data_IF_590806045819
#
_entry.id   IF_590806045819
#
_cell.length_a   1.000
_cell.length_b   1.000
_cell.length_c   1.000
_cell.angle_alpha   90.00
_cell.angle_beta   90.00
_cell.angle_gamma   90.00
#
_symmetry.space_group_name_H-M   'P 1'
#
loop_
_entity.id
_entity.type
_entity.pdbx_description
1 polymer ?
#
# COMPACT_ATOMS: atom_id res chain seq x y z
N UNK A 1 -15.02 12.44 -8.15
CA UNK A 1 -16.65 11.93 -8.09
C UNK A 1 -16.95 10.32 -8.74
N UNK A 2 -16.56 9.32 -8.42
CA UNK A 2 -17.25 7.92 -8.87
C UNK A 2 -17.20 7.42 -7.78
N UNK A 3 -18.17 7.43 -7.02
CA UNK A 3 -18.61 5.87 -6.20
C UNK A 3 -19.61 4.84 -7.35
N UNK A 4 -18.48 4.34 -7.64
CA UNK A 4 -18.72 3.35 -8.27
C UNK A 4 -19.43 1.71 -7.15
N UNK A 5 -20.73 1.52 -7.07
CA UNK A 5 -21.52 0.86 -5.55
C UNK A 5 -20.28 -0.37 -6.30
N UNK A 6 -19.45 -0.99 -5.36
CA UNK A 6 -19.07 -2.32 -5.27
C UNK A 6 -20.41 -3.46 -4.55
N UNK A 7 -20.96 -3.66 -6.07
CA UNK A 7 -21.75 -4.82 -5.85
C UNK A 7 -21.61 -5.70 -5.54
N UNK A 8 -21.68 -6.61 -4.26
CA UNK A 8 -21.06 -7.85 -4.00
C UNK A 8 -21.46 -8.80 -4.42
N UNK A 9 -20.45 -9.28 -5.31
CA UNK A 9 -20.74 -10.23 -6.52
C UNK A 9 -21.01 -11.43 -5.79
N UNK A 10 -21.55 -12.15 -6.03
CA UNK A 10 -22.09 -13.64 -5.52
C UNK A 10 -20.84 -15.09 -6.25
N UNK A 11 -20.16 -15.50 -5.33
CA UNK A 11 -19.65 -16.25 -5.84
C UNK A 11 -20.13 -16.90 -6.53
N UNK A 12 -19.64 -17.26 -8.39
CA UNK A 12 -19.90 -18.32 -9.03
C UNK A 12 -19.15 -19.19 -8.77
N UNK A 13 -20.36 -20.45 -9.35
CA UNK A 13 -19.57 -21.97 -9.47
C UNK A 13 -18.82 -22.11 -10.97
N UNK A 14 -17.83 -22.79 -10.73
CA UNK A 14 -17.76 -23.31 -12.25
C UNK A 14 -18.35 -23.16 -13.43
N UNK A 15 -19.17 -24.09 -12.86
CA UNK A 15 -20.89 -24.04 -14.20
C UNK A 15 -21.08 -22.48 -14.31
N UNK A 16 -21.17 -21.89 -13.57
CA UNK A 16 -21.89 -20.90 -14.17
C UNK A 16 -21.13 -19.57 -14.92
N UNK A 17 -19.36 -20.11 -14.70
CA UNK A 17 -18.89 -18.93 -15.63
C UNK A 17 -18.62 -19.66 -16.57
N UNK A 18 -18.46 -21.26 -17.25
CA UNK A 18 -18.48 -21.42 -18.45
C UNK A 18 -19.38 -21.34 -19.01
N UNK A 19 -20.49 -21.14 -18.28
CA UNK A 19 -22.22 -20.07 -19.45
C UNK A 19 -21.70 -18.42 -19.91
N UNK A 20 -20.41 -18.15 -18.97
CA UNK A 20 -20.57 -16.70 -19.28
C UNK A 20 -19.20 -16.70 -20.91
N UNK A 21 -18.85 -18.17 -20.75
CA UNK A 21 -17.70 -18.46 -21.70
C UNK A 21 -18.00 -17.79 -23.19
N UNK A 22 -17.35 -17.42 -24.58
CA UNK A 22 -17.07 -17.16 -25.65
C UNK A 22 -17.21 -18.57 -25.98
N UNK A 23 -17.90 -19.58 -27.21
CA UNK A 23 -17.73 -20.85 -27.48
C UNK A 23 -17.13 -20.93 -28.81
N UNK A 24 -16.84 -21.52 -29.01
CA UNK A 24 -17.15 -22.07 -30.76
C UNK A 24 -18.41 -22.63 -31.16
N UNK A 25 -18.18 -22.37 -32.79
CA UNK A 25 -19.73 -23.06 -33.36
C UNK A 25 -20.07 -24.87 -32.34
N UNK A 26 -19.05 -25.26 -32.90
CA UNK A 26 -18.91 -26.88 -31.99
C UNK A 26 -19.69 -26.92 -30.52
N UNK A 27 -19.60 -25.72 -29.99
CA UNK A 27 -19.94 -25.85 -28.14
C UNK A 27 -18.42 -25.71 -27.76
N UNK A 28 -17.12 -25.75 -28.15
CA UNK A 28 -15.64 -25.81 -27.04
C UNK A 28 -15.40 -24.26 -27.14
N UNK A 29 -15.24 -23.87 -25.98
CA UNK A 29 -14.84 -22.97 -25.37
C UNK A 29 -13.43 -22.19 -25.80
N UNK A 30 -13.78 -20.83 -26.19
CA UNK A 30 -12.56 -20.55 -27.38
C UNK A 30 -11.42 -19.67 -26.20
N UNK A 31 -10.25 -20.41 -26.43
CA UNK A 31 -9.29 -20.17 -25.93
C UNK A 31 -8.55 -18.50 -26.06
N UNK A 32 -9.85 -17.76 -25.78
CA UNK A 32 -9.11 -15.99 -25.84
C UNK A 32 -8.61 -15.05 -24.82
N UNK A 33 -7.85 -14.31 -24.81
CA UNK A 33 -7.58 -13.29 -23.42
C UNK A 33 -9.01 -12.97 -22.75
N UNK A 34 -10.14 -12.46 -23.57
CA UNK A 34 -11.04 -12.37 -23.03
C UNK A 34 -11.95 -13.31 -22.09
N UNK A 35 -12.12 -14.59 -22.75
CA UNK A 35 -12.24 -15.55 -21.50
C UNK A 35 -11.24 -15.97 -20.34
N UNK A 36 -10.18 -15.77 -20.42
CA UNK A 36 -9.33 -15.98 -19.04
C UNK A 36 -9.58 -14.59 -18.21
N UNK A 37 -9.94 -13.37 -19.11
CA UNK A 37 -10.58 -12.20 -18.24
C UNK A 37 -11.56 -12.23 -17.56
N UNK A 38 -13.05 -13.21 -18.25
CA UNK A 38 -14.04 -13.33 -17.93
C UNK A 38 -13.90 -14.12 -16.65
N UNK A 39 -12.84 -15.77 -16.50
CA UNK A 39 -12.72 -15.97 -15.73
C UNK A 39 -11.98 -15.43 -14.13
N UNK A 40 -10.97 -14.92 -14.95
CA UNK A 40 -10.31 -14.18 -13.36
C UNK A 40 -10.99 -13.03 -12.60
N UNK A 41 -12.04 -12.44 -13.28
CA UNK A 41 -13.58 -11.63 -13.05
C UNK A 41 -14.46 -12.53 -12.17
N UNK A 42 -14.97 -13.51 -12.42
CA UNK A 42 -15.84 -14.17 -12.32
C UNK A 42 -15.79 -15.15 -11.14
N UNK A 43 -14.56 -16.33 -11.43
CA UNK A 43 -14.14 -17.12 -10.62
C UNK A 43 -14.07 -17.18 -8.80
N UNK A 44 -14.91 -17.66 -7.97
CA UNK A 44 -14.94 -17.66 -6.93
C UNK A 44 -13.93 -17.40 -5.93
N UNK A 45 -12.67 -18.31 -6.85
CA UNK A 45 -11.30 -17.99 -5.92
C UNK A 45 -10.19 -17.06 -6.45
N UNK A 46 -10.28 -16.98 -7.69
CA UNK A 46 -10.00 -15.61 -8.39
C UNK A 46 -10.52 -14.26 -8.40
N UNK A 47 -11.65 -14.21 -8.52
CA UNK A 47 -12.28 -13.23 -8.47
C UNK A 47 -11.94 -11.93 -7.40
N UNK A 48 -11.77 -10.43 -7.54
CA UNK A 48 -10.99 -9.55 -6.85
C UNK A 48 -9.54 -10.29 -6.08
N UNK A 49 -8.79 -10.90 -6.56
CA UNK A 49 -8.11 -11.22 -5.56
C UNK A 49 -6.85 -10.50 -6.68
N UNK A 50 -6.67 -10.62 -7.87
CA UNK A 50 -5.66 -10.17 -8.56
C UNK A 50 -5.85 -8.71 -8.83
N UNK A 51 -4.65 -7.73 -8.05
CA UNK A 51 -4.31 -6.31 -8.21
C UNK A 51 -2.97 -5.52 -8.52
N UNK A 52 -3.12 -4.70 -8.68
CA UNK A 52 -1.96 -4.28 -9.28
C UNK A 52 -1.47 -2.94 -7.77
N UNK A 53 -0.79 -2.95 -7.36
CA UNK A 53 -0.01 -2.33 -6.18
C UNK A 53 0.79 -1.14 -6.80
N UNK A 54 0.07 0.32 -6.88
CA UNK A 54 0.72 1.54 -7.42
C UNK A 54 1.84 1.81 -6.73
N UNK A 55 2.39 1.43 -5.71
CA UNK A 55 3.43 1.71 -4.72
C UNK A 55 4.85 0.73 -5.39
N UNK A 56 4.44 -0.61 -5.39
CA UNK A 56 5.40 -1.38 -5.27
C UNK A 56 5.62 -1.55 -7.02
N UNK A 57 4.72 -1.33 -7.87
CA UNK A 57 4.62 -1.45 -9.58
C UNK A 57 4.33 -2.80 -9.63
N UNK A 58 4.05 -3.93 -8.34
CA UNK A 58 3.69 -5.34 -8.42
C UNK A 58 2.20 -5.85 -8.64
N UNK A 59 2.32 -6.64 -9.29
CA UNK A 59 0.58 -7.39 -9.20
C UNK A 59 0.81 -8.60 -7.31
N UNK A 60 -0.01 -7.96 -6.89
CA UNK A 60 -0.57 -8.93 -5.87
C UNK A 60 -1.86 -9.19 -5.39
N UNK A 61 -1.68 -10.72 -4.95
CA UNK A 61 -2.70 -11.54 -3.99
C UNK A 61 -3.76 -10.74 -3.31
N UNK A 62 -4.47 -10.49 -3.13
CA UNK A 62 -5.00 -9.73 -1.77
C UNK A 62 -5.79 -9.99 -1.13
N UNK A 63 -6.41 -11.05 -1.58
CA UNK A 63 -7.57 -12.08 -1.02
C UNK A 63 -6.89 -13.67 -0.64
N UNK A 64 -7.63 -14.72 0.27
CA UNK A 64 -6.80 -15.85 0.26
C UNK A 64 -7.53 -16.64 -0.89
N UNK A 65 -6.71 -17.72 -1.78
CA UNK A 65 -7.03 -18.35 -2.62
C UNK A 65 -6.49 -19.44 -2.16
N UNK A 66 -6.93 -20.35 -1.99
CA UNK A 66 -6.77 -22.06 -1.86
C UNK A 66 -5.92 -22.52 -1.50
N UNK A 67 -4.50 -22.00 -1.71
CA UNK A 67 -3.08 -22.53 -1.95
C UNK A 67 -2.40 -21.77 -0.60
N UNK A 68 -1.02 -22.73 -0.39
CA UNK A 68 -0.21 -21.39 0.65
C UNK A 68 0.86 -20.40 -0.36
N UNK A 69 1.05 -19.77 -0.07
CA UNK A 69 1.62 -18.07 -0.34
C UNK A 69 2.76 -17.98 1.14
N UNK A 70 4.08 -17.48 0.03
CA UNK A 70 4.57 -16.93 1.46
C UNK A 70 4.52 -15.58 0.71
N UNK A 71 3.83 -14.29 1.45
CA UNK A 71 3.49 -12.74 1.01
C UNK A 71 2.55 -12.61 0.26
N UNK A 72 2.29 -11.40 -0.54
CA UNK A 72 1.61 -10.71 -1.33
C UNK A 72 1.48 -10.82 -2.69
N UNK A 73 2.12 -10.77 -2.98
CA UNK A 73 3.43 -10.61 -4.62
C UNK A 73 3.21 -11.89 -5.01
N UNK A 74 2.35 -11.71 -6.85
CA UNK A 74 2.27 -12.64 -7.42
C UNK A 74 3.69 -13.50 -7.78
N UNK A 75 3.90 -15.01 -7.33
CA UNK A 75 5.35 -15.04 -7.98
C UNK A 75 4.63 -16.51 -8.73
N UNK A 76 5.82 -17.16 -9.73
CA UNK A 76 6.07 -18.30 -10.12
C UNK A 76 5.05 -19.48 -9.63
N UNK A 77 4.96 -19.81 -8.72
CA UNK A 77 4.53 -20.92 -8.12
C UNK A 77 2.50 -20.11 -8.28
N UNK A 78 2.27 -19.17 -7.78
CA UNK A 78 1.05 -18.61 -7.86
C UNK A 78 0.44 -18.72 -9.19
N UNK A 79 1.37 -18.62 -10.40
CA UNK A 79 1.02 -18.53 -11.49
C UNK A 79 0.79 -20.11 -11.85
N UNK A 80 1.28 -21.36 -11.47
CA UNK A 80 1.37 -22.75 -11.84
C UNK A 80 -0.30 -22.81 -11.28
N UNK A 81 -0.69 -22.45 -9.59
CA UNK A 81 -2.09 -22.73 -9.49
C UNK A 81 -2.83 -22.20 -10.26
N UNK A 82 -2.62 -20.48 -10.79
CA UNK A 82 -3.83 -20.09 -11.39
C UNK A 82 -3.79 -21.14 -12.63
N UNK A 83 -2.99 -21.47 -13.56
CA UNK A 83 -2.47 -21.95 -14.58
C UNK A 83 -3.39 -23.26 -14.69
N UNK A 84 -3.35 -24.30 -13.58
CA UNK A 84 -3.90 -25.39 -13.37
C UNK A 84 -5.45 -25.50 -13.00
N UNK A 85 -5.63 -24.04 -12.34
CA UNK A 85 -7.50 -23.33 -12.18
C UNK A 85 -8.39 -23.52 -13.99
N UNK A 86 -6.98 -22.34 -14.12
CA UNK A 86 -7.68 -21.99 -15.84
C UNK A 86 -8.35 -23.40 -16.60
N UNK A 87 -6.76 -24.53 -16.32
CA UNK A 87 -7.27 -25.63 -17.21
C UNK A 87 -9.06 -26.07 -17.08
N UNK A 88 -9.56 -25.75 -16.10
CA UNK A 88 -11.15 -26.65 -15.27
C UNK A 88 -11.69 -25.96 -16.42
N UNK A 89 -11.93 -24.76 -17.13
CA UNK A 89 -12.18 -23.94 -18.26
C UNK A 89 -11.77 -24.73 -19.52
N UNK A 90 -10.81 -25.60 -19.55
CA UNK A 90 -10.35 -25.81 -21.09
C UNK A 90 -9.00 -25.11 -21.42
N UNK A 91 -8.77 -23.78 -20.57
CA UNK A 91 -7.65 -22.85 -21.25
C UNK A 91 -6.72 -23.28 -20.66
N UNK A 92 -5.67 -23.21 -21.23
CA UNK A 92 -3.81 -24.02 -21.08
C UNK A 92 -2.95 -23.23 -21.63
N UNK A 93 -3.15 -21.69 -22.24
CA UNK A 93 -2.09 -20.98 -23.11
C UNK A 93 -1.90 -20.49 -21.76
N UNK A 94 -0.33 -20.45 -21.41
CA UNK A 94 0.01 -19.43 -20.05
C UNK A 94 0.38 -18.01 -20.64
N UNK A 95 0.49 -17.84 -21.87
CA UNK A 95 1.06 -16.44 -22.47
C UNK A 95 -0.30 -15.37 -22.54
N UNK A 96 -1.74 -16.29 -22.64
CA UNK A 96 -2.57 -15.93 -23.11
C UNK A 96 -3.44 -15.47 -21.35
N UNK A 97 -2.86 -16.34 -20.45
CA UNK A 97 -3.22 -16.11 -19.19
C UNK A 97 -2.09 -14.71 -18.35
N UNK A 98 -0.82 -15.23 -18.74
CA UNK A 98 -0.24 -14.27 -18.07
C UNK A 98 -0.79 -12.74 -18.89
N UNK A 99 -1.53 -12.33 -19.80
CA UNK A 99 -1.47 -11.46 -20.33
C UNK A 99 -3.21 -10.90 -19.55
N UNK A 100 -3.78 -11.23 -19.36
CA UNK A 100 -5.39 -11.31 -18.87
C UNK A 100 -4.61 -11.16 -17.50
N UNK A 101 -4.38 -11.62 -16.57
CA UNK A 101 -3.66 -11.23 -15.50
C UNK A 101 -3.59 -9.80 -15.08
N UNK A 102 -2.32 -9.29 -15.88
CA UNK A 102 -1.74 -7.82 -16.20
C UNK A 102 -3.03 -6.61 -16.84
N UNK A 103 -4.02 -7.16 -17.36
CA UNK A 103 -5.38 -6.32 -17.55
C UNK A 103 -6.12 -7.00 -16.52
N UNK A 104 -6.81 -7.38 -15.55
CA UNK A 104 -7.16 -7.29 -14.78
C UNK A 104 -6.74 -6.87 -13.19
N UNK A 105 -5.34 -7.18 -13.11
CA UNK A 105 -4.60 -5.91 -12.34
C UNK A 105 -4.58 -4.55 -12.87
N UNK A 106 -4.43 -4.44 -13.93
CA UNK A 106 -4.09 -3.01 -14.19
C UNK A 106 -5.54 -2.14 -14.13
N UNK A 107 -6.77 -3.12 -14.21
CA UNK A 107 -7.87 -2.64 -14.29
C UNK A 107 -8.43 -2.52 -12.64
N UNK A 108 -8.10 -2.93 -11.72
CA UNK A 108 -8.21 -3.03 -10.46
C UNK A 108 -7.21 -2.70 -8.87
N UNK A 109 -6.84 -1.96 -9.97
CA UNK A 109 -5.53 -1.02 -8.91
C UNK A 109 -5.55 -0.47 -7.97
N UNK A 110 -4.92 -0.39 -6.92
CA UNK A 110 -4.32 -0.21 -5.81
C UNK A 110 -3.60 0.67 -4.88
N UNK A 111 -3.67 1.67 -4.23
CA UNK A 111 -2.61 1.82 -3.52
C UNK A 111 -2.74 1.90 -1.80
N UNK A 112 -1.70 1.36 -1.19
CA UNK A 112 -1.92 0.52 0.29
C UNK A 112 -1.73 1.66 1.17
N UNK A 113 -1.11 2.59 0.67
CA UNK A 113 -0.87 3.97 1.76
C UNK A 113 -2.05 5.04 1.43
N UNK A 114 -2.21 5.31 -0.05
CA UNK A 114 -3.40 6.04 -0.28
C UNK A 114 -4.73 5.30 0.43
N UNK A 115 -4.94 4.13 0.09
CA UNK A 115 -6.20 3.72 0.96
C UNK A 115 -6.26 3.63 2.42
N UNK A 116 -4.98 3.18 3.38
CA UNK A 116 -4.96 3.77 4.48
C UNK A 116 -5.35 5.02 4.82
N UNK A 117 -4.65 5.93 4.21
CA UNK A 117 -4.84 7.34 4.45
C UNK A 117 -6.20 7.82 4.45
N UNK A 118 -7.04 7.55 3.43
CA UNK A 118 -8.27 7.66 3.16
C UNK A 118 -9.08 6.91 4.27
N UNK A 119 -8.83 5.65 4.18
CA UNK A 119 -9.88 5.15 5.74
C UNK A 119 -9.67 5.52 6.83
N UNK A 120 -8.52 6.63 7.43
CA UNK A 120 -8.33 6.90 8.86
C UNK A 120 -9.92 8.23 8.83
N UNK A 121 -9.82 7.47 10.52
CA UNK A 121 -10.64 8.89 11.03
C UNK A 121 -10.43 9.12 12.25
N UNK A 122 -10.59 10.86 12.33
CA UNK A 122 -9.78 11.45 13.47
C UNK A 122 -10.33 10.99 14.65
N UNK A 123 -10.17 10.72 16.07
CA UNK A 123 -10.52 10.61 16.98
C UNK A 123 -10.84 11.55 17.91
N UNK A 124 -10.00 13.07 17.25
CA UNK A 124 -10.16 14.02 18.44
C UNK A 124 -8.87 14.36 19.41
N UNK A 125 -8.11 13.67 18.87
CA UNK A 125 -6.75 13.69 20.04
C UNK A 125 -5.86 14.34 19.44
N UNK A 126 -4.96 15.36 20.09
CA UNK A 126 -4.03 15.84 19.38
C UNK A 126 -2.66 15.02 19.65
N UNK A 127 -2.21 14.23 18.60
CA UNK A 127 -0.56 13.26 19.04
C UNK A 127 0.73 14.00 18.45
N UNK A 128 -0.10 14.63 17.56
CA UNK A 128 1.76 15.32 16.84
C UNK A 128 2.45 16.21 17.66
N UNK A 129 1.75 17.54 18.57
CA UNK A 129 2.13 18.35 19.15
C UNK A 129 3.53 17.14 19.85
N UNK A 130 3.46 16.34 20.84
CA UNK A 130 4.01 15.51 21.77
C UNK A 130 4.40 14.55 20.71
N UNK A 131 4.43 13.66 19.92
CA UNK A 131 5.59 13.05 19.44
C UNK A 131 6.63 12.94 19.80
N UNK A 132 7.38 14.28 19.01
CA UNK A 132 8.69 14.55 19.34
C UNK A 132 9.57 14.20 20.76
N UNK A 133 8.47 15.09 21.77
CA UNK A 133 8.82 15.20 23.05
C UNK A 133 8.99 13.74 23.44
N UNK A 134 7.63 12.70 23.28
CA UNK A 134 7.83 11.99 23.42
C UNK A 134 8.13 10.40 23.31
N UNK A 135 9.00 10.47 22.29
CA UNK A 135 9.59 9.53 21.77
C UNK A 135 10.77 9.59 21.66
N UNK A 136 11.39 10.93 21.49
CA UNK A 136 12.61 11.33 21.17
C UNK A 136 13.04 12.13 22.06
N UNK A 137 12.66 12.40 23.43
CA UNK A 137 12.82 13.48 24.09
C UNK A 137 13.28 15.06 23.68
N UNK A 138 12.55 15.22 22.55
CA UNK A 138 12.98 16.56 22.12
C UNK A 138 12.17 17.69 23.09
N UNK A 139 12.72 18.85 22.90
CA UNK A 139 11.78 19.73 23.49
C UNK A 139 10.84 20.00 23.33
N UNK A 140 9.29 20.38 24.49
CA UNK A 140 8.49 20.43 24.05
C UNK A 140 7.62 22.02 23.57
N UNK A 141 7.97 22.19 22.51
CA UNK A 141 7.75 23.64 22.12
C UNK A 141 7.25 24.09 20.82
N UNK A 142 6.60 25.07 20.48
CA UNK A 142 5.96 25.41 18.98
C UNK A 142 7.13 24.90 18.02
N UNK A 143 7.64 25.01 17.86
CA UNK A 143 8.81 24.55 16.98
C UNK A 143 8.93 23.35 16.68
N UNK A 144 9.43 22.29 17.59
CA UNK A 144 8.72 21.01 17.66
C UNK A 144 8.12 20.82 16.74
N UNK A 145 6.85 21.18 17.19
CA UNK A 145 5.17 20.85 17.24
C UNK A 145 5.18 21.03 15.92
N UNK A 146 5.70 21.98 15.31
CA UNK A 146 5.27 22.52 13.67
C UNK A 146 6.12 21.93 12.44
N UNK A 147 7.33 22.14 12.97
CA UNK A 147 8.78 20.57 12.40
C UNK A 147 7.75 19.29 12.19
N UNK A 148 7.33 18.70 13.17
CA UNK A 148 6.88 17.41 12.55
C UNK A 148 5.57 17.53 12.30
N UNK A 149 4.51 18.48 12.26
CA UNK A 149 3.39 18.77 11.05
C UNK A 149 3.96 19.06 9.67
N UNK A 150 4.75 19.75 9.31
CA UNK A 150 5.56 19.81 7.92
C UNK A 150 5.96 18.82 7.62
N UNK A 151 6.88 17.99 8.07
CA UNK A 151 7.70 16.92 7.97
C UNK A 151 6.24 15.56 7.48
N UNK A 152 5.25 15.61 8.29
CA UNK A 152 4.36 14.35 8.12
C UNK A 152 3.07 15.00 6.86
N UNK A 153 2.85 16.48 6.69
CA UNK A 153 2.08 16.84 5.74
C UNK A 153 3.11 16.66 4.36
N UNK A 154 3.92 16.75 4.43
CA UNK A 154 5.59 17.10 3.41
C UNK A 154 5.06 15.44 2.88
N UNK A 155 5.52 14.26 3.81
CA UNK A 155 5.13 12.77 3.50
C UNK A 155 3.56 12.61 2.53
N UNK A 156 2.64 13.01 3.55
CA UNK A 156 1.21 12.79 2.68
C UNK A 156 1.38 13.28 1.58
N UNK A 157 2.12 14.57 1.63
CA UNK A 157 1.63 14.99 -0.07
C UNK A 157 2.30 14.26 -1.51
N UNK A 158 3.89 13.63 -0.60
CA UNK A 158 3.98 12.84 -1.70
C UNK A 158 3.69 11.42 -2.48
N UNK A 159 2.57 11.19 -1.32
CA UNK A 159 1.65 10.13 -1.26
C UNK A 159 0.67 9.86 -2.65
N UNK A 160 0.32 10.97 -2.13
CA UNK A 160 -1.27 12.08 -3.63
C UNK A 160 -0.43 12.37 -4.18
N UNK A 161 0.40 13.00 -4.75
CA UNK A 161 1.49 13.57 -5.51
C UNK A 161 2.91 13.36 -5.66
N UNK A 162 2.54 11.96 -6.41
CA UNK A 162 4.21 11.34 -6.70
C UNK A 162 5.12 12.68 -7.88
N UNK A 163 6.53 12.54 -7.12
CA UNK A 163 6.94 13.61 -7.74
C UNK A 163 7.08 15.19 -7.49
N UNK A 164 6.02 15.68 -6.93
CA UNK A 164 6.19 16.82 -5.80
C UNK A 164 7.42 17.10 -4.95
N UNK A 165 7.48 18.54 -5.35
CA UNK A 165 9.03 19.28 -4.81
C UNK A 165 8.41 19.31 -3.07
N UNK A 166 9.37 18.71 -2.44
CA UNK A 166 9.40 19.16 -1.04
C UNK A 166 10.73 18.99 -0.85
N UNK A 167 11.25 20.00 -0.32
CA UNK A 167 12.44 20.00 -0.35
C UNK A 167 12.87 20.17 1.63
N UNK A 168 12.30 20.18 2.80
CA UNK A 168 12.55 20.27 3.94
C UNK A 168 12.40 18.66 4.20
N UNK A 169 13.68 18.70 5.15
CA UNK A 169 14.37 17.65 5.77
C UNK A 169 14.26 17.81 7.27
N UNK A 170 13.23 16.87 8.27
CA UNK A 170 13.53 16.93 10.00
C UNK A 170 14.87 16.15 9.87
N UNK A 171 15.90 16.86 10.61
CA UNK A 171 16.99 16.24 11.59
C UNK A 171 16.82 16.39 12.54
N UNK A 172 17.28 15.23 13.50
CA UNK A 172 17.13 15.35 14.78
C UNK A 172 18.74 14.86 14.96
N UNK A 173 18.91 15.58 16.14
CA UNK A 173 20.37 16.39 17.06
C UNK A 173 20.31 15.88 18.46
N UNK A 174 21.86 15.24 18.90
CA UNK A 174 21.17 14.37 19.86
C UNK A 174 22.89 14.20 20.27
N UNK A 175 23.16 13.63 21.96
CA UNK A 175 24.43 13.04 21.88
C UNK A 175 24.39 11.58 21.34
N UNK A 176 25.88 10.67 21.69
CA UNK A 176 25.95 10.20 21.25
C UNK A 176 25.45 8.43 21.98
N UNK A 177 24.84 7.53 21.08
CA UNK A 177 23.76 6.81 21.85
C UNK A 177 22.31 7.10 22.22
N UNK A 178 22.11 8.54 22.41
CA UNK A 178 20.16 9.09 22.22
C UNK A 178 19.22 8.59 21.21
N UNK A 179 19.69 8.14 19.99
CA UNK A 179 18.83 7.93 18.81
C UNK A 179 19.43 6.39 18.50
N UNK A 180 18.87 5.13 18.69
CA UNK A 180 19.21 4.24 17.78
C UNK A 180 17.90 3.99 17.16
N UNK A 181 17.76 3.13 15.77
CA UNK A 181 16.95 3.29 14.74
C UNK A 181 15.52 2.69 15.33
N UNK A 182 15.61 1.81 16.19
CA UNK A 182 15.24 1.34 17.22
C UNK A 182 13.62 2.44 17.51
N UNK A 183 14.16 3.90 17.93
CA UNK A 183 12.91 4.27 18.47
C UNK A 183 11.83 4.70 17.54
N UNK A 184 12.66 5.13 16.15
CA UNK A 184 11.74 5.22 14.58
C UNK A 184 10.94 4.10 14.44
N UNK A 185 11.00 2.88 14.77
CA UNK A 185 10.74 1.63 14.36
C UNK A 185 9.37 1.57 15.69
N UNK A 186 9.52 1.71 16.70
CA UNK A 186 8.55 1.83 17.81
C UNK A 186 7.80 2.87 18.20
N UNK A 187 7.56 3.59 17.02
CA UNK A 187 6.68 5.17 16.51
C UNK A 187 5.57 4.54 15.96
N UNK A 188 5.99 3.49 14.96
CA UNK A 188 4.91 2.96 13.52
C UNK A 188 4.28 1.48 14.39
N UNK A 189 4.98 1.50 15.88
CA UNK A 189 4.11 -0.29 15.89
C UNK A 189 3.17 -0.46 17.09
N UNK A 190 3.56 0.79 18.11
CA UNK A 190 2.57 0.80 19.41
C UNK A 190 2.95 1.87 20.19
N UNK A 191 1.74 2.58 20.51
CA UNK A 191 1.57 3.70 21.27
C UNK A 191 1.20 3.38 22.87
N UNK A 192 2.80 2.85 23.03
CA UNK A 192 2.57 2.37 24.58
C UNK A 192 3.82 3.60 24.99
N UNK A 193 3.62 4.09 25.97
CA UNK A 193 4.31 5.02 27.03
C UNK A 193 5.36 4.32 27.17
N UNK A 194 6.94 4.78 27.13
CA UNK A 194 8.26 4.75 27.55
C UNK A 194 8.18 4.92 28.79
N UNK A 195 8.54 4.45 29.64
CA UNK A 195 9.27 4.12 31.58
C UNK A 195 10.44 5.48 31.00
N UNK A 196 10.56 6.57 32.00
CA UNK A 196 11.32 8.15 32.26
C UNK A 196 11.97 8.58 31.24
N UNK A 197 12.16 9.50 31.15
CA UNK A 197 13.16 10.26 30.38
C UNK A 197 14.51 10.12 30.91
N UNK A 198 15.47 9.84 29.81
CA UNK A 198 16.89 10.05 29.79
C UNK A 198 16.80 11.52 29.97
N UNK A 199 17.69 12.37 30.90
CA UNK A 199 17.68 13.99 31.28
C UNK A 199 18.40 14.46 30.32
N UNK A 200 18.48 13.88 29.04
CA UNK A 200 19.24 15.14 27.84
C UNK A 200 18.36 15.18 26.98
N UNK A 201 18.18 16.44 26.44
CA UNK A 201 17.21 17.18 25.69
C UNK A 201 17.52 17.37 24.10
N UNK A 202 16.93 16.83 23.51
CA UNK A 202 17.30 16.64 21.74
C UNK A 202 16.78 17.52 21.04
N UNK A 203 17.54 18.32 19.97
CA UNK A 203 17.73 18.89 19.07
C UNK A 203 16.83 18.92 18.01
N UNK A 204 16.05 19.29 17.42
CA UNK A 204 14.82 19.32 16.28
C UNK A 204 15.28 20.42 15.83
N UNK A 205 16.19 19.75 14.04
CA UNK A 205 16.15 20.87 13.23
C UNK A 205 15.61 20.68 11.89
N UNK A 206 15.12 21.84 11.25
CA UNK A 206 14.71 21.52 10.02
C UNK A 206 15.19 22.20 8.65
N UNK A 207 15.42 21.50 7.66
CA UNK A 207 16.40 22.02 7.02
C UNK A 207 15.52 22.25 5.31
N UNK A 208 15.59 23.30 4.85
CA UNK A 208 15.43 23.40 3.34
C UNK A 208 16.16 23.76 2.57
N UNK A 209 16.36 22.74 1.35
CA UNK A 209 17.30 23.19 0.07
C UNK A 209 17.31 23.71 -1.11
N UNK A 210 15.95 25.10 -0.71
CA UNK A 210 15.27 26.32 -0.97
C UNK A 210 16.23 27.07 -0.85
N UNK A 211 17.64 27.24 -1.72
CA UNK A 211 18.37 28.45 -1.28
C UNK A 211 19.44 28.24 -0.52
N UNK A 212 20.89 28.34 -1.10
CA UNK A 212 22.07 28.65 -0.56
C UNK A 212 21.99 29.70 0.46
N UNK A 213 21.90 30.22 1.44
CA UNK A 213 21.54 31.31 2.53
C UNK A 213 20.28 31.18 3.35
N UNK A 214 20.42 30.67 4.65
CA UNK A 214 19.16 30.62 5.31
C UNK A 214 19.14 29.54 6.85
N UNK A 215 20.32 30.01 7.46
CA UNK A 215 20.55 29.33 8.54
C UNK A 215 19.64 30.02 9.68
N UNK A 216 17.90 29.38 9.67
CA UNK A 216 17.36 29.97 10.75
C UNK A 216 17.87 29.05 12.00
N UNK A 217 18.16 29.83 12.55
CA UNK A 217 18.70 29.36 14.41
C UNK A 217 17.71 30.13 14.54
N UNK A 218 16.67 29.41 15.11
CA UNK A 218 15.96 29.91 16.60
C UNK A 218 16.18 29.40 18.06
N UNK A 219 17.05 29.77 18.65
CA UNK A 219 17.78 30.06 19.98
C UNK A 219 16.14 29.56 21.23
#
# INVERSE_FOLDING_TARGET
MNKEVNEERTPRTVADVKEMLVKHSNGEIQRTIQNCITILQNDHVLSDAIRLNLLSERIDIVKPVGWPRSGKTLNDTDMKYILRRMEKYGISSEKKIESAIRIVANENRYHPIRDYLNGLKWDGTERIAHVLHHFLGAAEDEYTCEAMKIFLLGAIKRVFQPGCKFETMLCLVGGQGCGSPVATSKCCKHFEAPTEPTGETRKVQLFSAAGSQGRMVLG
#
